data_IF_908234396023
#
_entry.id   IF_908234396023
#
_cell.length_a   1.000
_cell.length_b   1.000
_cell.length_c   1.000
_cell.angle_alpha   90.00
_cell.angle_beta   90.00
_cell.angle_gamma   90.00
#
_symmetry.space_group_name_H-M   'P 1'
#
loop_
_entity.id
_entity.type
_entity.pdbx_description
1 polymer ?
#
# COMPACT_ATOMS: atom_id res chain seq x y z
N UNK A 1 19.56 -22.47 0.62
CA UNK A 1 18.19 -22.14 1.85
C UNK A 1 17.28 -23.37 1.75
N UNK A 2 16.64 -24.07 3.01
CA UNK A 2 16.25 -24.64 3.26
C UNK A 2 14.62 -24.15 3.55
N UNK A 3 13.84 -24.10 3.28
CA UNK A 3 12.24 -23.25 3.80
C UNK A 3 11.80 -24.93 4.76
N UNK A 4 11.48 -24.66 5.84
CA UNK A 4 11.01 -25.95 6.29
C UNK A 4 9.61 -25.11 7.00
N UNK A 5 8.74 -26.17 7.06
CA UNK A 5 7.37 -26.65 7.18
C UNK A 5 6.70 -27.14 8.67
N UNK A 6 5.97 -26.62 9.70
CA UNK A 6 5.63 -28.12 10.26
C UNK A 6 4.03 -28.18 10.08
N UNK A 7 3.78 -29.36 10.15
CA UNK A 7 2.66 -30.05 10.32
C UNK A 7 1.19 -29.84 11.18
N UNK A 8 0.42 -28.97 11.29
CA UNK A 8 -0.64 -28.53 12.39
C UNK A 8 0.05 -27.76 13.83
N UNK A 9 1.62 -27.00 13.19
CA UNK A 9 2.40 -26.64 14.80
C UNK A 9 1.35 -26.53 15.70
N UNK A 10 0.55 -25.51 15.57
CA UNK A 10 0.06 -24.69 16.78
C UNK A 10 -0.45 -25.69 17.62
N UNK A 11 -1.44 -26.54 17.05
CA UNK A 11 -1.98 -28.34 17.95
C UNK A 11 -1.33 -28.70 18.14
N UNK A 12 -0.24 -28.68 17.60
CA UNK A 12 0.93 -30.12 17.51
C UNK A 12 1.92 -29.97 18.83
N UNK A 13 2.18 -28.43 19.01
CA UNK A 13 3.39 -28.10 20.52
C UNK A 13 2.56 -28.72 21.57
N UNK A 14 3.62 -29.10 22.53
CA UNK A 14 3.46 -29.96 23.70
C UNK A 14 3.44 -29.16 24.57
N UNK A 15 2.07 -28.65 25.38
CA UNK A 15 1.84 -28.13 26.28
C UNK A 15 2.67 -28.15 27.68
N UNK A 16 3.23 -29.12 28.21
CA UNK A 16 4.42 -29.01 29.32
C UNK A 16 5.66 -28.41 29.02
N UNK A 17 6.47 -28.66 27.90
CA UNK A 17 7.15 -28.01 27.25
C UNK A 17 6.82 -26.04 27.26
N UNK A 18 5.63 -26.20 26.43
CA UNK A 18 5.42 -24.57 26.50
C UNK A 18 5.53 -24.20 28.09
N UNK A 19 4.58 -24.62 29.33
CA UNK A 19 4.76 -24.50 30.20
C UNK A 19 6.00 -24.40 31.12
N UNK A 20 6.76 -25.03 30.44
CA UNK A 20 8.43 -24.79 31.15
C UNK A 20 8.86 -23.65 30.52
N UNK A 21 8.45 -23.61 29.00
CA UNK A 21 8.79 -22.38 28.29
C UNK A 21 8.91 -21.04 29.23
N UNK A 22 6.93 -21.30 29.46
CA UNK A 22 6.64 -20.09 30.05
C UNK A 22 7.36 -19.58 31.67
N UNK A 23 7.37 -21.19 32.76
CA UNK A 23 8.19 -21.20 34.07
C UNK A 23 9.64 -20.10 33.81
N UNK A 24 10.67 -21.13 33.26
CA UNK A 24 11.58 -20.16 32.72
C UNK A 24 12.02 -18.73 32.48
N UNK A 25 11.54 -18.34 31.39
CA UNK A 25 11.10 -17.27 30.53
C UNK A 25 10.27 -16.22 31.27
N UNK A 26 9.82 -16.30 31.45
CA UNK A 26 8.12 -15.01 31.79
C UNK A 26 7.36 -16.05 33.21
N UNK A 27 8.40 -16.31 34.13
CA UNK A 27 7.57 -16.89 35.26
C UNK A 27 5.93 -15.90 35.73
N UNK A 28 6.10 -14.63 35.45
CA UNK A 28 4.81 -13.80 36.12
C UNK A 28 3.68 -14.36 35.44
N UNK A 29 4.19 -15.11 33.70
CA UNK A 29 3.08 -15.16 33.02
C UNK A 29 2.28 -16.56 33.40
N UNK A 30 3.34 -17.46 33.79
CA UNK A 30 3.16 -18.89 34.56
C UNK A 30 1.78 -19.40 34.85
N UNK A 31 1.30 -18.33 36.37
CA UNK A 31 -0.18 -18.79 36.43
C UNK A 31 -1.23 -18.90 35.59
N UNK A 32 -1.54 -18.20 34.79
CA UNK A 32 -2.17 -17.23 33.94
C UNK A 32 -2.33 -18.38 33.10
N UNK A 33 -0.87 -18.93 32.20
CA UNK A 33 -0.93 -20.09 31.32
C UNK A 33 -1.36 -21.50 32.02
N UNK A 34 -0.59 -21.87 33.10
CA UNK A 34 -0.69 -22.86 33.45
C UNK A 34 -2.53 -23.35 33.85
N UNK A 35 -3.13 -22.45 34.22
CA UNK A 35 -4.78 -22.50 34.55
C UNK A 35 -5.28 -22.73 32.88
N UNK A 36 -4.83 -21.86 32.30
CA UNK A 36 -5.57 -21.92 30.69
C UNK A 36 -5.27 -23.43 30.00
N UNK A 37 -3.69 -23.70 30.25
CA UNK A 37 -3.09 -25.14 29.27
C UNK A 37 -2.90 -26.23 30.24
N UNK A 38 -3.07 -26.18 31.74
CA UNK A 38 -2.34 -27.64 32.25
C UNK A 38 -2.94 -28.69 32.19
N UNK A 39 -4.39 -28.62 31.39
CA UNK A 39 -4.81 -29.96 30.58
C UNK A 39 -5.60 -29.39 28.83
N UNK A 40 -6.08 -30.50 29.02
CA UNK A 40 -6.08 -31.30 27.17
C UNK A 40 -7.89 -30.19 27.47
N UNK A 41 -7.69 -29.12 26.02
CA UNK A 41 -8.63 -28.93 25.79
C UNK A 41 -9.99 -29.42 24.85
N UNK A 42 -10.89 -29.59 25.45
CA UNK A 42 -11.94 -30.42 24.74
C UNK A 42 -12.82 -29.69 23.84
N UNK A 43 -12.66 -29.77 22.41
CA UNK A 43 -12.99 -29.64 21.26
C UNK A 43 -14.64 -30.12 20.80
N UNK A 44 -15.56 -29.85 20.76
CA UNK A 44 -16.62 -30.49 20.70
C UNK A 44 -16.73 -29.93 18.84
N UNK A 45 -17.16 -31.80 18.14
CA UNK A 45 -17.61 -31.48 16.95
C UNK A 45 -18.82 -32.84 16.51
N UNK A 46 -20.13 -32.20 16.89
CA UNK A 46 -21.17 -32.89 16.66
C UNK A 46 -21.47 -34.04 18.01
N UNK A 47 -21.25 -35.03 17.64
CA UNK A 47 -21.25 -35.93 19.01
C UNK A 47 -19.68 -36.37 19.50
N UNK A 48 -18.59 -36.03 18.49
CA UNK A 48 -17.41 -36.20 18.63
C UNK A 48 -16.51 -35.34 19.45
N UNK A 49 -15.71 -35.45 20.67
CA UNK A 49 -14.65 -35.09 21.28
C UNK A 49 -13.49 -35.16 21.28
N UNK A 50 -12.61 -34.26 20.57
CA UNK A 50 -11.46 -34.25 19.63
C UNK A 50 -10.98 -33.14 21.21
N UNK A 51 -9.90 -34.02 21.84
CA UNK A 51 -8.57 -33.40 22.55
C UNK A 51 -7.69 -32.54 21.82
N UNK A 52 -7.81 -31.33 22.12
CA UNK A 52 -6.60 -30.68 21.61
C UNK A 52 -5.58 -30.82 22.46
N UNK A 53 -4.34 -30.95 22.27
CA UNK A 53 -2.75 -30.80 22.28
C UNK A 53 -2.38 -29.00 21.61
N UNK A 54 -1.60 -28.47 21.99
CA UNK A 54 -0.91 -27.01 21.79
C UNK A 54 -1.45 -26.38 22.45
N UNK A 55 -1.52 -25.13 21.59
CA UNK A 55 -1.67 -23.64 21.65
C UNK A 55 -3.30 -23.65 20.68
N UNK A 56 -4.20 -22.75 21.09
CA UNK A 56 -5.22 -22.36 20.32
C UNK A 56 -4.93 -21.78 19.64
N UNK A 57 -5.39 -21.98 18.34
CA UNK A 57 -5.72 -20.82 17.16
C UNK A 57 -6.79 -19.51 17.48
N UNK A 58 -6.36 -18.58 17.34
CA UNK A 58 -7.52 -17.21 17.59
C UNK A 58 -7.52 -16.87 19.13
N UNK A 59 -5.95 -17.63 19.87
CA UNK A 59 -5.97 -17.02 21.56
C UNK A 59 -5.23 -15.75 21.18
N UNK A 60 -5.18 -14.53 21.87
CA UNK A 60 -3.99 -13.62 22.27
C UNK A 60 -2.54 -14.13 22.81
N UNK A 61 -2.98 -14.91 23.41
CA UNK A 61 -1.75 -15.67 24.35
C UNK A 61 -0.86 -16.87 23.30
N UNK A 62 -1.78 -17.23 22.18
CA UNK A 62 -1.05 -18.36 21.18
C UNK A 62 0.39 -18.25 20.44
N UNK A 63 0.71 -16.74 20.01
CA UNK A 63 1.49 -16.84 18.97
C UNK A 63 2.50 -16.83 20.40
N UNK A 64 2.86 -15.96 21.02
CA UNK A 64 3.83 -15.53 22.27
C UNK A 64 4.27 -16.89 22.75
N UNK A 65 3.00 -17.70 23.31
CA UNK A 65 3.30 -18.71 23.83
C UNK A 65 3.89 -19.72 22.98
N UNK A 66 3.39 -20.01 21.16
CA UNK A 66 4.41 -20.67 20.71
C UNK A 66 5.89 -20.12 20.61
N UNK A 67 6.08 -18.97 20.26
CA UNK A 67 7.51 -18.35 20.27
C UNK A 67 8.52 -18.79 20.95
N UNK A 68 8.11 -18.49 22.84
CA UNK A 68 8.88 -18.95 23.54
C UNK A 68 9.19 -20.28 23.48
N UNK A 69 8.21 -20.95 23.48
CA UNK A 69 8.62 -23.07 23.38
C UNK A 69 9.42 -23.04 22.15
N UNK A 70 9.30 -22.40 20.80
CA UNK A 70 10.69 -22.15 20.09
C UNK A 70 12.09 -21.72 20.46
N UNK A 71 12.04 -20.80 21.09
CA UNK A 71 13.12 -20.06 21.51
C UNK A 71 13.55 -20.51 22.14
N UNK A 72 13.21 -21.38 23.51
CA UNK A 72 13.97 -21.59 24.44
C UNK A 72 14.57 -23.28 23.43
N UNK A 73 13.97 -24.10 22.95
CA UNK A 73 13.73 -25.52 22.90
C UNK A 73 14.71 -25.70 21.50
N UNK A 74 14.31 -24.61 20.57
CA UNK A 74 14.88 -24.80 18.86
C UNK A 74 15.95 -24.05 18.79
N UNK A 75 15.99 -22.56 18.99
CA UNK A 75 17.24 -21.77 18.51
C UNK A 75 18.47 -22.25 18.46
N UNK A 76 18.76 -23.10 19.28
CA UNK A 76 20.38 -23.49 19.09
C UNK A 76 20.45 -24.70 18.44
N UNK A 77 19.31 -25.71 18.32
CA UNK A 77 19.26 -26.58 17.48
C UNK A 77 19.25 -26.02 15.67
N UNK A 78 18.47 -25.11 15.61
CA UNK A 78 18.52 -24.54 14.21
C UNK A 78 19.85 -24.27 14.12
N UNK A 79 20.56 -23.61 15.23
CA UNK A 79 21.93 -23.61 14.27
C UNK A 79 22.78 -25.28 14.11
N UNK A 80 22.60 -25.93 14.44
CA UNK A 80 23.23 -26.93 14.68
C UNK A 80 23.64 -28.07 13.11
N UNK A 81 22.33 -28.13 13.00
CA UNK A 81 21.65 -29.33 11.33
C UNK A 81 19.92 -29.43 11.54
N UNK A 82 20.00 -29.54 9.78
CA UNK A 82 18.25 -29.86 9.79
C UNK A 82 18.63 -31.37 10.59
N UNK A 83 19.12 -32.45 10.57
CA UNK A 83 19.04 -33.93 10.96
C UNK A 83 18.82 -33.16 12.55
N UNK A 84 19.01 -32.32 13.11
CA UNK A 84 18.76 -32.11 14.62
C UNK A 84 17.30 -31.63 14.64
N UNK A 85 16.62 -30.92 13.91
CA UNK A 85 15.33 -30.31 13.53
C UNK A 85 14.38 -31.16 13.38
N UNK A 86 15.01 -32.95 12.76
CA UNK A 86 14.06 -33.80 13.02
C UNK A 86 14.05 -34.60 13.88
N UNK A 87 14.24 -33.94 14.77
CA UNK A 87 14.40 -35.34 16.23
C UNK A 87 13.74 -34.12 17.10
N UNK A 88 13.16 -32.96 16.60
CA UNK A 88 12.70 -32.36 17.52
C UNK A 88 10.74 -32.68 17.96
N UNK A 89 10.91 -34.19 17.70
CA UNK A 89 9.67 -34.32 18.33
C UNK A 89 9.19 -34.65 19.86
N UNK A 90 10.05 -34.26 20.46
CA UNK A 90 10.22 -33.58 21.67
C UNK A 90 9.24 -32.39 22.40
N UNK A 91 9.29 -31.53 21.60
CA UNK A 91 8.22 -30.41 21.19
C UNK A 91 7.06 -30.74 20.74
N UNK A 92 6.85 -31.87 20.23
CA UNK A 92 5.32 -32.30 19.55
C UNK A 92 5.51 -31.25 18.25
N UNK A 93 6.67 -30.60 17.74
CA UNK A 93 6.53 -30.71 16.21
C UNK A 93 7.04 -31.75 14.98
N UNK A 94 6.66 -31.86 14.06
CA UNK A 94 6.13 -32.31 13.21
C UNK A 94 6.39 -32.16 11.78
N UNK A 95 7.70 -31.62 11.22
CA UNK A 95 8.40 -31.92 9.80
C UNK A 95 7.33 -32.13 9.03
N UNK A 96 6.77 -31.13 8.41
CA UNK A 96 5.96 -31.40 6.86
C UNK A 96 6.98 -31.41 5.50
N UNK A 97 7.29 -32.49 5.10
CA UNK A 97 8.34 -32.58 4.08
C UNK A 97 7.56 -31.84 2.81
N UNK A 98 6.48 -32.46 2.32
CA UNK A 98 5.80 -32.18 1.63
C UNK A 98 5.44 -30.32 1.04
N UNK A 99 5.00 -30.17 2.04
CA UNK A 99 5.55 -28.63 2.57
C UNK A 99 6.76 -27.58 2.30
N UNK A 100 7.74 -28.38 2.45
CA UNK A 100 9.11 -27.86 2.75
C UNK A 100 9.82 -27.67 1.51
N UNK A 101 10.38 -26.71 1.30
CA UNK A 101 11.18 -26.47 0.01
C UNK A 101 12.34 -26.30 0.28
N UNK A 102 13.18 -26.67 -0.94
CA UNK A 102 14.93 -26.48 -0.85
C UNK A 102 15.10 -25.38 -2.26
N UNK A 103 15.59 -24.42 -1.52
CA UNK A 103 16.00 -23.25 -2.79
C UNK A 103 17.87 -23.30 -2.97
N UNK A 104 17.71 -23.93 -3.77
CA UNK A 104 19.40 -24.00 -4.36
C UNK A 104 19.27 -24.59 -5.84
N UNK A 105 19.70 -23.64 -6.75
CA UNK A 105 20.05 -24.26 -8.03
C UNK A 105 21.48 -25.62 -7.96
N UNK A 106 21.94 -25.59 -6.95
CA UNK A 106 23.26 -26.39 -6.77
C UNK A 106 22.77 -27.87 -6.67
N UNK A 107 22.80 -28.74 -7.77
CA UNK A 107 22.64 -30.45 -7.34
C UNK A 107 23.08 -31.08 -6.39
N UNK A 108 24.32 -31.13 -5.90
CA UNK A 108 24.78 -31.48 -4.91
C UNK A 108 24.14 -31.20 -3.41
N UNK A 109 23.80 -29.92 -3.57
CA UNK A 109 23.27 -29.67 -1.88
C UNK A 109 21.74 -29.97 -1.79
N UNK A 110 21.24 -30.32 -3.06
CA UNK A 110 19.87 -30.58 -3.29
C UNK A 110 19.85 -32.21 -2.85
N UNK A 111 20.20 -32.73 -3.93
CA UNK A 111 20.82 -34.00 -3.04
C UNK A 111 21.40 -34.55 -2.00
N UNK A 112 21.74 -34.01 -0.86
CA UNK A 112 22.14 -33.95 0.45
C UNK A 112 20.86 -32.86 0.75
N UNK A 113 20.14 -32.55 0.87
CA UNK A 113 18.92 -32.04 1.50
C UNK A 113 17.62 -32.88 1.55
N UNK A 114 17.60 -33.15 0.81
CA UNK A 114 16.71 -34.48 -0.02
C UNK A 114 16.51 -35.80 0.38
N UNK A 115 18.36 -36.47 0.67
CA UNK A 115 18.16 -37.31 1.56
C UNK A 115 17.87 -36.94 2.66
N UNK A 116 18.19 -36.08 3.51
CA UNK A 116 17.70 -35.56 4.74
C UNK A 116 16.57 -35.12 5.07
N UNK A 117 15.51 -35.29 3.89
CA UNK A 117 14.03 -34.27 4.20
C UNK A 117 13.51 -35.10 2.91
N UNK A 118 13.22 -36.37 2.60
CA UNK A 118 12.43 -36.88 1.82
C UNK A 118 11.10 -36.25 1.56
N UNK A 119 10.63 -35.88 0.11
CA UNK A 119 9.86 -35.30 -0.56
C UNK A 119 9.59 -33.62 -0.20
N UNK A 120 10.64 -33.02 0.36
CA UNK A 120 10.68 -31.43 -0.08
C UNK A 120 10.87 -31.49 -1.75
N UNK A 121 10.11 -30.56 -2.19
CA UNK A 121 9.65 -30.09 -3.22
C UNK A 121 11.64 -28.85 -3.66
N UNK A 122 12.17 -29.13 -4.87
CA UNK A 122 13.17 -28.14 -5.54
C UNK A 122 12.82 -27.08 -6.15
N UNK A 123 13.05 -26.22 -5.02
CA UNK A 123 12.59 -24.81 -5.77
C UNK A 123 14.03 -23.70 -6.34
N UNK A 124 13.61 -23.38 -7.50
CA UNK A 124 14.71 -22.19 -8.15
C UNK A 124 15.10 -20.95 -7.20
N UNK A 125 15.92 -20.63 -7.20
CA UNK A 125 16.34 -19.29 -6.40
C UNK A 125 15.91 -17.93 -6.71
N UNK A 126 15.07 -18.44 -8.64
CA UNK A 126 14.30 -17.35 -9.50
C UNK A 126 13.08 -17.23 -8.99
N UNK A 127 12.78 -18.37 -8.89
CA UNK A 127 11.12 -18.89 -8.67
C UNK A 127 10.79 -18.90 -6.82
N UNK A 128 11.62 -18.55 -6.18
CA UNK A 128 11.24 -19.37 -4.70
C UNK A 128 10.76 -17.52 -3.83
N UNK A 129 9.60 -18.28 -3.37
CA UNK A 129 8.82 -16.99 -2.25
C UNK A 129 9.06 -17.64 -0.81
N UNK A 130 9.31 -16.15 -0.04
CA UNK A 130 9.64 -16.66 1.77
C UNK A 130 9.17 -15.28 2.22
N UNK A 131 7.66 -15.78 3.06
CA UNK A 131 6.82 -15.08 3.73
C UNK A 131 5.82 -13.98 2.69
N UNK A 132 5.82 -14.55 1.59
CA UNK A 132 4.88 -14.10 0.96
C UNK A 132 5.51 -13.04 -0.19
N UNK A 133 7.23 -12.80 0.48
CA UNK A 133 8.21 -11.82 -0.70
C UNK A 133 8.79 -12.76 -1.94
N UNK A 134 8.81 -12.31 -2.95
CA UNK A 134 9.93 -13.04 -4.14
C UNK A 134 10.99 -12.78 -3.57
N UNK A 135 12.05 -13.85 -4.00
CA UNK A 135 13.56 -13.95 -4.19
C UNK A 135 14.25 -13.34 -5.26
N UNK A 136 13.76 -13.81 -6.23
CA UNK A 136 14.54 -13.74 -7.66
C UNK A 136 13.69 -12.77 -8.29
N UNK A 137 14.49 -12.17 -9.53
CA UNK A 137 13.80 -11.51 -10.44
C UNK A 137 13.48 -12.35 -11.86
N UNK A 138 12.68 -11.93 -12.67
CA UNK A 138 11.91 -12.71 -13.64
C UNK A 138 10.39 -12.83 -13.84
N UNK A 139 9.92 -13.85 -14.06
CA UNK A 139 8.85 -14.55 -14.29
C UNK A 139 8.27 -14.75 -13.47
N UNK A 140 8.77 -14.62 -11.85
CA UNK A 140 7.94 -15.28 -10.42
C UNK A 140 7.60 -13.69 -10.14
N UNK A 141 7.94 -12.62 -10.55
CA UNK A 141 7.34 -11.34 -10.65
C UNK A 141 6.68 -10.62 -11.20
N UNK A 142 6.89 -11.48 -12.36
CA UNK A 142 5.86 -10.81 -13.97
C UNK A 142 4.32 -11.40 -13.55
N UNK A 143 4.67 -12.71 -13.20
CA UNK A 143 3.82 -13.34 -11.93
C UNK A 143 2.35 -12.67 -11.40
N UNK A 144 3.17 -12.51 -9.81
CA UNK A 144 2.91 -11.72 -9.00
C UNK A 144 2.02 -10.41 -9.35
N UNK A 145 2.87 -9.44 -10.27
CA UNK A 145 2.05 -8.44 -10.79
C UNK A 145 1.24 -8.93 -11.41
N UNK A 146 0.90 -9.85 -12.39
CA UNK A 146 -0.04 -10.10 -12.92
C UNK A 146 -1.31 -10.66 -12.45
N UNK A 147 -1.09 -11.12 -11.30
CA UNK A 147 -2.06 -11.85 -10.11
C UNK A 147 -2.68 -10.20 -9.58
N UNK A 148 -1.92 -9.42 -9.17
CA UNK A 148 -2.27 -8.39 -8.94
C UNK A 148 -2.99 -7.33 -9.90
N UNK A 149 -2.59 -6.93 -10.83
CA UNK A 149 -3.51 -6.84 -12.27
C UNK A 149 -4.93 -7.24 -12.02
N UNK A 150 -4.79 -9.16 -12.27
CA UNK A 150 -6.05 -9.53 -12.38
C UNK A 150 -7.14 -8.82 -11.50
N UNK A 151 -6.70 -9.22 -10.35
CA UNK A 151 -7.44 -8.28 -9.07
C UNK A 151 -7.96 -7.21 -9.06
N UNK A 152 -7.15 -6.11 -9.45
CA UNK A 152 -7.56 -4.94 -9.49
C UNK A 152 -8.90 -5.29 -10.85
N UNK A 153 -8.38 -5.60 -11.74
CA UNK A 153 -9.50 -5.42 -12.78
C UNK A 153 -11.04 -5.87 -12.22
N UNK A 154 -11.02 -7.64 -11.85
CA UNK A 154 -12.04 -8.11 -11.30
C UNK A 154 -12.67 -6.69 -10.57
N UNK A 155 -11.52 -6.02 -9.03
CA UNK A 155 -12.42 -5.10 -9.09
C UNK A 155 -12.76 -3.59 -8.90
N UNK A 156 -12.27 -3.15 -10.50
CA UNK A 156 -12.98 -2.15 -11.44
C UNK A 156 -14.21 -2.53 -11.41
N UNK A 157 -14.43 -3.89 -12.00
CA UNK A 157 -15.64 -4.30 -12.57
C UNK A 157 -17.07 -4.58 -11.92
N UNK A 158 -16.61 -4.55 -10.26
CA UNK A 158 -17.71 -4.61 -9.37
C UNK A 158 -17.75 -3.50 -8.45
N UNK A 159 -17.02 -2.13 -8.47
CA UNK A 159 -16.99 -1.04 -8.08
C UNK A 159 -18.15 -0.36 -9.31
N UNK A 160 -17.96 -0.60 -10.19
CA UNK A 160 -19.32 -0.04 -10.75
C UNK A 160 -20.67 -0.11 -10.14
N UNK A 161 -21.09 -1.01 -9.61
CA UNK A 161 -22.14 -1.48 -9.10
C UNK A 161 -22.82 -0.60 -7.46
N UNK A 162 -21.39 0.16 -6.96
CA UNK A 162 -21.23 0.72 -5.76
C UNK A 162 -21.37 2.94 -6.14
N UNK A 163 -21.99 3.39 -5.29
CA UNK A 163 -21.52 4.88 -5.69
C UNK A 163 -20.43 4.78 -5.55
N UNK A 164 -20.52 6.17 -6.56
CA UNK A 164 -18.87 6.48 -7.12
C UNK A 164 -18.11 7.22 -6.08
N UNK A 165 -18.29 7.47 -4.90
CA UNK A 165 -18.11 8.01 -4.01
C UNK A 165 -17.34 6.57 -2.68
N UNK A 166 -18.40 5.60 -2.52
CA UNK A 166 -17.82 4.64 -1.63
C UNK A 166 -16.53 3.85 -2.90
N UNK A 167 -16.62 3.85 -4.30
CA UNK A 167 -15.75 3.11 -5.39
C UNK A 167 -14.54 4.00 -5.24
N UNK A 168 -14.44 4.89 -5.54
CA UNK A 168 -13.32 5.95 -5.10
C UNK A 168 -12.44 5.66 -3.53
N UNK A 169 -12.90 5.89 -2.46
CA UNK A 169 -12.46 5.51 -1.27
C UNK A 169 -12.02 4.03 -0.83
N UNK A 170 -13.05 3.14 -1.73
CA UNK A 170 -12.13 1.76 -1.77
C UNK A 170 -11.29 1.30 -2.41
N UNK A 171 -11.04 2.15 -3.70
CA UNK A 171 -10.13 2.03 -4.82
C UNK A 171 -8.89 2.65 -3.76
N UNK A 172 -8.36 3.83 -3.38
CA UNK A 172 -7.96 4.77 -2.90
C UNK A 172 -6.94 3.79 -1.57
N UNK A 173 -7.87 3.23 -0.54
CA UNK A 173 -7.78 2.73 0.75
C UNK A 173 -7.45 1.30 0.87
N UNK A 174 -8.38 0.54 0.26
CA UNK A 174 -7.79 -0.69 -0.20
C UNK A 174 -7.38 -1.86 -1.02
N UNK A 175 -7.95 -1.37 -2.13
CA UNK A 175 -7.80 -2.07 -3.46
C UNK A 175 -6.61 -1.76 -4.56
N UNK A 176 -6.33 0.06 -4.71
CA UNK A 176 -4.92 -0.23 -5.48
C UNK A 176 -3.66 -0.24 -4.29
N UNK A 177 -2.73 0.93 -4.61
CA UNK A 177 -1.41 0.88 -3.78
C UNK A 177 -1.34 0.38 -2.17
N UNK A 178 -2.35 0.13 -1.40
CA UNK A 178 -2.52 -0.43 -0.55
C UNK A 178 -2.04 -2.38 -0.70
N UNK A 179 -2.41 -2.60 -1.69
CA UNK A 179 -2.34 -4.19 -2.02
C UNK A 179 -1.33 -4.57 -2.27
N UNK A 180 -0.53 -3.34 -3.58
CA UNK A 180 0.60 -3.48 -4.04
C UNK A 180 1.65 -3.36 -3.10
N UNK A 181 1.35 -2.91 -2.27
CA UNK A 181 2.63 -2.08 -1.26
C UNK A 181 2.99 -3.10 -0.79
N UNK A 182 2.80 -4.00 -0.28
CA UNK A 182 4.18 -5.08 0.30
C UNK A 182 5.26 -5.61 -0.99
N UNK A 183 4.36 -5.86 -2.29
CA UNK A 183 5.54 -6.29 -3.52
C UNK A 183 6.07 -5.45 -3.51
N UNK A 184 5.68 -4.00 -3.78
CA UNK A 184 6.92 -2.87 -4.24
C UNK A 184 7.76 -2.99 -2.97
N UNK A 185 7.63 -2.87 -1.81
CA UNK A 185 8.78 -2.76 -0.55
C UNK A 185 9.39 -4.05 -0.85
N UNK A 186 8.87 -5.90 -1.16
CA UNK A 186 9.96 -6.40 -0.82
C UNK A 186 10.72 -6.93 -1.98
N UNK A 187 9.87 -6.78 -2.93
CA UNK A 187 10.66 -7.68 -4.19
C UNK A 187 10.77 -6.38 -5.67
N UNK A 188 12.23 -6.36 -6.25
CA UNK A 188 12.55 -4.99 -7.10
C UNK A 188 11.84 -5.10 -8.30
N UNK A 189 10.51 -4.65 -8.20
CA UNK A 189 9.21 -4.25 -9.06
C UNK A 189 9.50 -3.23 -9.62
N UNK A 190 10.13 -2.51 -9.48
CA UNK A 190 10.98 -0.99 -10.23
C UNK A 190 11.84 -1.93 -11.65
N UNK A 191 12.21 -2.92 -11.87
CA UNK A 191 12.44 -3.65 -12.74
C UNK A 191 11.64 -4.24 -13.58
N UNK A 192 10.29 -4.20 -13.28
CA UNK A 192 9.11 -5.04 -14.43
C UNK A 192 8.86 -3.61 -14.95
N UNK A 193 8.24 -3.85 -15.95
CA UNK A 193 7.73 -3.37 -17.38
C UNK A 193 6.41 -3.23 -16.86
N UNK A 194 5.98 -4.71 -16.45
CA UNK A 194 4.40 -4.72 -15.94
C UNK A 194 3.70 -3.85 -15.07
N UNK A 195 4.84 -2.76 -13.95
CA UNK A 195 3.97 -1.94 -13.44
C UNK A 195 2.93 -0.71 -14.14
N UNK A 196 3.77 -0.38 -15.62
CA UNK A 196 3.01 0.29 -16.34
C UNK A 196 1.71 -0.21 -17.07
N UNK A 197 1.40 -1.48 -16.58
CA UNK A 197 0.27 -2.37 -17.52
C UNK A 197 -0.86 -1.94 -16.07
N UNK A 198 -0.18 -1.95 -14.37
CA UNK A 198 -1.26 -2.11 -13.46
C UNK A 198 -1.64 -0.34 -13.17
N UNK A 199 -0.43 0.33 -13.92
CA UNK A 199 -0.95 2.16 -13.80
C UNK A 199 -1.96 2.19 -14.92
N UNK A 200 -1.78 1.24 -16.33
CA UNK A 200 -2.98 1.63 -17.15
C UNK A 200 -4.01 1.44 -16.95
N UNK A 201 -4.20 0.17 -16.77
CA UNK A 201 -5.45 -0.45 -15.75
C UNK A 201 -6.28 0.45 -14.79
N UNK A 202 -5.46 0.81 -13.65
CA UNK A 202 -5.99 1.89 -12.73
C UNK A 202 -6.52 3.25 -13.47
N UNK A 203 -5.89 3.74 -14.36
CA UNK A 203 -6.01 4.75 -15.37
C UNK A 203 -7.29 4.80 -16.10
N UNK A 204 -7.25 3.59 -16.60
CA UNK A 204 -9.00 2.84 -17.18
C UNK A 204 -9.85 2.70 -16.18
N UNK A 205 -9.71 2.03 -14.79
CA UNK A 205 -10.74 2.11 -14.20
C UNK A 205 -11.13 3.58 -13.86
N UNK A 206 -10.43 4.42 -13.77
CA UNK A 206 -10.80 5.58 -12.87
C UNK A 206 -11.58 6.22 -13.69
N UNK A 207 -11.06 6.44 -15.42
CA UNK A 207 -11.67 7.08 -16.39
C UNK A 207 -13.35 6.15 -16.65
N UNK A 208 -13.39 5.33 -16.08
CA UNK A 208 -14.75 4.49 -16.52
C UNK A 208 -15.24 4.61 -15.23
N UNK A 209 -15.30 4.86 -13.96
CA UNK A 209 -16.10 5.09 -12.45
C UNK A 209 -16.12 6.44 -12.65
N UNK A 210 -15.37 7.54 -13.02
CA UNK A 210 -15.25 9.23 -13.09
C UNK A 210 -16.81 9.16 -14.06
N UNK A 211 -16.39 8.45 -15.38
CA UNK A 211 -16.95 8.59 -16.94
C UNK A 211 -16.39 9.97 -17.59
N UNK A 212 -15.00 10.14 -17.44
CA UNK A 212 -14.16 11.20 -18.07
C UNK A 212 -13.09 10.18 -18.48
N UNK A 213 -12.69 10.94 -19.81
CA UNK A 213 -11.38 10.57 -20.60
C UNK A 213 -10.25 10.78 -19.90
N UNK A 214 -9.35 9.82 -19.85
CA UNK A 214 -7.92 9.81 -18.63
C UNK A 214 -7.39 8.95 -19.36
N UNK A 215 -5.97 9.57 -20.27
CA UNK A 215 -4.57 8.62 -20.39
C UNK A 215 -3.63 8.50 -19.39
N UNK A 216 -3.10 7.53 -19.32
CA UNK A 216 -1.72 7.76 -18.77
C UNK A 216 -0.36 9.00 -18.92
N UNK A 217 -0.96 9.20 -20.68
CA UNK A 217 0.46 10.10 -21.27
C UNK A 217 0.07 11.28 -20.54
N UNK A 218 -1.76 11.79 -20.13
CA UNK A 218 -2.33 13.07 -20.27
C UNK A 218 -1.74 13.68 -19.02
N UNK A 219 -1.28 15.25 -18.90
CA UNK A 219 -1.51 16.11 -17.68
C UNK A 219 -2.10 15.71 -16.69
N UNK A 220 -3.38 15.66 -16.87
CA UNK A 220 -4.38 15.15 -15.90
C UNK A 220 -4.47 13.85 -15.35
N UNK A 221 -3.63 12.52 -15.52
CA UNK A 221 -3.35 11.57 -14.73
C UNK A 221 -2.03 11.92 -14.05
N UNK A 222 -0.90 12.50 -14.87
CA UNK A 222 -0.22 13.37 -13.65
C UNK A 222 -0.29 13.33 -12.71
N UNK A 223 -1.27 14.60 -12.59
CA UNK A 223 -1.87 15.27 -11.47
C UNK A 223 -2.70 14.69 -10.88
N UNK A 224 -3.42 13.82 -11.22
CA UNK A 224 -4.38 12.71 -10.78
C UNK A 224 -3.67 12.09 -9.88
N UNK A 225 -2.44 11.49 -9.69
CA UNK A 225 -1.54 10.79 -9.39
C UNK A 225 -1.12 11.38 -8.71
N UNK A 226 -0.79 12.22 -7.78
CA UNK A 226 -0.06 13.14 -6.98
C UNK A 226 -1.13 12.95 -5.78
N UNK A 227 -0.34 13.23 -4.37
CA UNK A 227 -1.14 13.29 -3.30
C UNK A 227 -2.65 14.20 -3.26
N UNK A 228 -3.52 14.15 -2.19
CA UNK A 228 -4.58 15.08 -2.13
C UNK A 228 -4.11 16.15 -1.87
N UNK A 229 -3.29 16.27 -0.94
CA UNK A 229 -2.73 17.80 -0.75
C UNK A 229 -2.02 18.74 -1.62
N UNK A 230 -1.27 17.42 -2.48
CA UNK A 230 -0.36 18.50 -4.09
C UNK A 230 -1.59 18.46 -5.25
N UNK A 231 -2.94 18.61 -5.18
CA UNK A 231 -3.85 18.55 -6.00
C UNK A 231 -4.46 17.47 -6.88
N UNK A 232 -3.80 16.75 -6.46
CA UNK A 232 -4.17 15.25 -7.40
C UNK A 232 -4.84 14.92 -6.13
N UNK A 233 -5.63 13.25 -7.12
CA UNK A 233 -6.77 12.27 -6.49
C UNK A 233 -5.96 11.71 -5.58
N UNK A 234 -4.97 11.24 -5.15
CA UNK A 234 -4.30 10.79 -4.13
C UNK A 234 -3.91 9.02 -4.62
N UNK A 235 -4.04 9.17 -6.18
CA UNK A 235 -3.63 7.76 -6.78
C UNK A 235 -2.49 7.82 -7.25
N UNK A 236 -1.48 7.63 -6.06
CA UNK A 236 -0.14 7.22 -6.14
C UNK A 236 0.60 6.71 -7.79
N UNK A 237 1.32 6.23 -8.59
CA UNK A 237 1.45 6.03 -9.23
C UNK A 237 2.46 4.93 -9.19
N UNK A 238 2.19 3.01 -9.45
CA UNK A 238 3.05 2.08 -8.76
C UNK A 238 4.36 2.01 -9.39
N UNK A 239 4.84 2.48 -10.82
CA UNK A 239 6.22 3.11 -11.22
C UNK A 239 6.99 3.75 -10.50
N UNK A 240 6.17 4.85 -10.23
CA UNK A 240 6.81 6.13 -9.34
C UNK A 240 7.11 5.72 -7.78
N UNK A 241 6.62 4.68 -7.50
CA UNK A 241 6.59 4.37 -5.89
C UNK A 241 7.07 3.30 -5.54
N UNK A 242 7.57 2.60 -6.60
CA UNK A 242 8.29 1.17 -6.39
C UNK A 242 9.62 1.78 -6.02
N UNK A 243 10.50 2.39 -6.60
CA UNK A 243 11.56 2.65 -6.02
C UNK A 243 11.90 3.23 -4.27
N UNK A 244 11.14 3.87 -3.98
CA UNK A 244 10.85 4.39 -2.95
C UNK A 244 10.51 3.77 -1.69
N UNK A 245 9.56 2.39 -2.41
CA UNK A 245 8.86 1.66 -1.37
C UNK A 245 10.16 0.54 -1.26
N UNK A 246 10.81 0.37 -2.02
CA UNK A 246 12.39 -0.66 -1.99
C UNK A 246 13.22 -0.20 -1.32
N UNK A 247 13.94 1.16 -1.90
CA UNK A 247 14.78 1.60 -1.09
C UNK A 247 14.67 2.00 0.58
N UNK A 248 13.34 2.43 0.70
CA UNK A 248 13.05 2.74 2.36
C UNK A 248 13.06 1.48 3.15
N UNK A 249 12.27 0.34 2.56
CA UNK A 249 12.22 -1.20 2.96
C UNK A 249 13.38 -1.77 3.27
N UNK A 250 14.54 -1.43 2.26
CA UNK A 250 16.10 -1.97 3.08
C UNK A 250 16.52 -1.24 3.61
N UNK A 251 16.46 0.10 4.00
CA UNK A 251 17.29 0.67 4.83
C UNK A 251 16.52 0.41 6.32
N UNK A 252 14.98 0.50 6.08
CA UNK A 252 14.86 -0.08 7.68
C UNK A 252 14.85 -1.39 8.07
N UNK A 253 14.99 -2.49 7.40
CA UNK A 253 15.28 -3.75 8.12
C UNK A 253 16.80 -3.69 7.88
N UNK A 254 17.42 -2.68 7.39
CA UNK A 254 19.25 -3.20 7.29
C UNK A 254 19.75 -3.63 9.00
N UNK A 255 19.35 -2.92 10.25
CA UNK A 255 19.94 -3.19 11.13
C UNK A 255 19.31 -4.40 11.58
N UNK A 256 18.32 -5.29 11.20
CA UNK A 256 17.78 -6.72 11.45
C UNK A 256 18.48 -7.78 10.75
N UNK A 257 18.90 -6.94 9.80
CA UNK A 257 19.75 -8.32 8.78
C UNK A 257 21.31 -8.16 9.34
N UNK A 258 21.72 -6.80 10.03
CA UNK A 258 23.25 -6.93 10.08
C UNK A 258 23.47 -8.17 11.71
N UNK A 259 21.97 -7.94 12.41
CA UNK A 259 21.52 -8.76 13.76
C UNK A 259 21.60 -9.92 13.55
N UNK A 260 21.16 -10.40 12.37
CA UNK A 260 20.82 -11.81 11.88
C UNK A 260 21.87 -12.46 11.43
N UNK A 261 22.67 -11.76 10.73
CA UNK A 261 23.99 -12.66 9.67
C UNK A 261 25.34 -12.51 10.54
N UNK A 262 25.36 -11.96 12.02
CA UNK A 262 26.85 -11.78 12.81
C UNK A 262 28.03 -11.52 12.81
N UNK A 263 27.77 -11.08 11.29
CA UNK A 263 29.08 -10.67 10.35
C UNK A 263 29.56 -8.95 10.53
N UNK A 264 30.31 -8.91 10.75
CA UNK A 264 31.13 -7.17 10.39
C UNK A 264 31.47 -7.42 9.30
N UNK A 265 32.19 -8.18 8.77
CA UNK A 265 32.61 -8.56 7.39
C UNK A 265 31.65 -8.75 6.07
N UNK A 266 30.43 -9.03 6.32
CA UNK A 266 29.00 -8.99 5.38
C UNK A 266 28.85 -7.99 5.57
N UNK A 267 28.80 -6.74 6.43
CA UNK A 267 28.38 -5.28 6.03
C UNK A 267 27.99 -5.37 4.55
N UNK A 268 26.92 -5.54 4.03
CA UNK A 268 26.39 -5.37 2.64
C UNK A 268 27.22 -4.37 2.14
N UNK A 269 28.35 -3.69 1.43
CA UNK A 269 28.75 -3.17 0.93
C UNK A 269 28.54 -3.14 -0.08
N UNK A 270 27.15 -2.32 -0.68
CA UNK A 270 25.99 -2.27 -1.36
C UNK A 270 24.99 -3.91 -1.57
N UNK A 271 24.23 -4.00 -1.38
CA UNK A 271 23.56 -4.67 -1.99
C UNK A 271 23.17 -4.01 -3.26
N UNK A 272 23.60 -4.56 -4.71
CA UNK A 272 22.96 -4.42 -5.35
C UNK A 272 21.75 -4.19 -6.14
N UNK A 273 21.13 -4.51 -5.64
CA UNK A 273 19.36 -3.74 -6.23
C UNK A 273 19.04 -2.68 -5.42
N UNK A 274 19.47 -2.42 -4.10
CA UNK A 274 19.52 -1.43 -3.98
C UNK A 274 19.92 -0.25 -4.17
N UNK A 275 21.44 -0.47 -4.55
CA UNK A 275 21.95 0.57 -5.35
C UNK A 275 21.44 0.73 -6.80
N UNK A 276 21.13 0.39 -7.61
CA UNK A 276 20.10 0.33 -9.29
C UNK A 276 18.92 0.89 -8.55
N UNK A 277 17.74 0.90 -7.63
CA UNK A 277 17.09 1.22 -7.71
C UNK A 277 17.52 2.84 -6.60
N UNK A 278 18.16 3.12 -6.10
CA UNK A 278 18.80 4.60 -6.16
C UNK A 278 19.23 4.87 -7.27
N UNK A 279 20.05 4.73 -8.21
CA UNK A 279 20.50 5.02 -9.57
C UNK A 279 18.97 5.20 -10.06
N UNK A 280 18.32 4.50 -10.55
CA UNK A 280 17.07 4.68 -11.07
C UNK A 280 15.80 5.64 -10.38
N UNK A 281 16.23 5.58 -9.28
CA UNK A 281 15.25 6.99 -8.40
C UNK A 281 15.94 8.72 -8.57
N UNK A 282 17.28 8.69 -8.90
CA UNK A 282 17.83 9.34 -9.31
C UNK A 282 17.96 9.94 -9.97
N UNK A 283 17.63 9.50 -11.57
CA UNK A 283 17.76 9.22 -12.40
C UNK A 283 16.11 10.17 -13.14
N UNK A 284 15.11 9.78 -12.15
CA UNK A 284 14.14 10.06 -11.94
C UNK A 284 13.68 11.44 -12.58
N UNK A 285 14.53 12.96 -12.07
CA UNK A 285 14.00 13.98 -12.38
C UNK A 285 15.71 14.71 -11.96
N UNK A 286 16.14 15.37 -12.78
CA UNK A 286 17.21 16.44 -12.44
C UNK A 286 17.23 17.23 -11.18
N UNK A 287 16.31 17.94 -10.98
CA UNK A 287 16.44 18.59 -9.57
C UNK A 287 15.81 17.97 -8.11
N UNK A 288 16.32 16.86 -8.16
CA UNK A 288 15.92 15.90 -6.72
C UNK A 288 17.27 15.01 -5.97
N UNK A 289 17.16 15.91 -4.74
CA UNK A 289 18.52 15.59 -3.94
C UNK A 289 18.10 14.59 -3.62
N UNK A 290 19.63 13.64 -2.88
CA UNK A 290 18.86 12.50 -2.17
C UNK A 290 18.69 12.57 -0.12
N UNK A 291 17.68 12.03 0.00
CA UNK A 291 17.37 11.95 1.37
C UNK A 291 18.79 12.15 2.27
N UNK A 292 18.15 12.19 3.18
CA UNK A 292 19.11 12.50 4.75
C UNK A 292 19.10 11.35 5.11
N UNK A 293 20.42 10.67 5.47
CA UNK A 293 20.79 9.26 6.14
C UNK A 293 20.12 9.35 7.59
N UNK A 294 19.30 9.89 8.13
CA UNK A 294 18.43 9.77 8.89
C UNK A 294 17.13 8.98 8.62
N UNK A 295 16.44 9.68 7.13
CA UNK A 295 15.50 9.56 6.94
C UNK A 295 15.24 8.49 5.93
N UNK A 296 16.68 7.83 5.95
CA UNK A 296 16.77 6.88 4.80
C UNK A 296 15.39 5.74 4.60
N UNK A 297 15.10 5.11 6.25
CA UNK A 297 13.70 4.00 6.24
C UNK A 297 12.52 4.70 5.79
N UNK A 298 12.37 5.79 6.19
CA UNK A 298 10.86 6.93 5.77
C UNK A 298 10.75 6.63 4.39
N UNK A 299 9.54 5.91 3.59
CA UNK A 299 9.08 5.72 2.59
C UNK A 299 8.96 7.17 1.91
N UNK A 300 8.32 8.41 2.44
CA UNK A 300 8.01 9.31 2.66
C UNK A 300 8.74 10.24 2.13
N UNK A 301 10.21 9.82 2.64
CA UNK A 301 11.24 11.02 2.48
C UNK A 301 12.09 10.73 0.71
N UNK A 302 11.55 9.17 0.64
CA UNK A 302 11.82 9.34 -0.97
C UNK A 302 11.06 9.40 -1.68
N UNK A 303 9.77 9.60 -1.14
CA UNK A 303 8.50 9.93 -2.84
C UNK A 303 8.01 11.19 -2.54
N UNK A 304 8.35 11.81 -2.03
CA UNK A 304 8.00 13.78 -1.74
C UNK A 304 8.53 14.24 -2.21
N UNK A 305 10.28 14.15 -2.90
CA UNK A 305 11.29 14.41 -4.19
C UNK A 305 10.38 14.40 -5.03
N UNK A 306 10.29 13.52 -5.64
CA UNK A 306 9.49 13.07 -6.79
C UNK A 306 7.76 13.92 -7.09
N UNK A 307 7.22 14.05 -6.43
CA UNK A 307 6.17 14.57 -5.66
C UNK A 307 6.13 16.05 -6.34
N UNK A 308 6.92 16.58 -5.35
CA UNK A 308 7.54 18.03 -5.63
C UNK A 308 8.26 18.49 -7.45
N UNK A 309 8.79 17.56 -7.47
CA UNK A 309 9.55 17.78 -9.33
C UNK A 309 8.09 17.26 -9.84
N UNK A 310 7.32 16.65 -9.50
CA UNK A 310 5.95 16.95 -10.78
C UNK A 310 5.06 18.43 -10.62
N UNK A 311 5.35 18.08 -9.14
CA UNK A 311 4.01 19.41 -9.08
C UNK A 311 4.30 20.40 -9.59
N UNK A 312 6.29 20.93 -9.47
CA UNK A 312 6.88 21.96 -10.20
C UNK A 312 6.69 21.81 -11.57
N UNK A 313 6.63 20.93 -12.10
CA UNK A 313 6.86 20.40 -13.69
C UNK A 313 5.32 20.66 -14.32
N UNK A 314 3.95 20.75 -13.47
CA UNK A 314 2.13 21.08 -13.65
C UNK A 314 2.63 22.16 -13.64
N UNK A 315 3.20 22.80 -12.47
CA UNK A 315 3.21 24.60 -12.49
C UNK A 315 3.87 25.42 -13.70
N UNK A 316 5.32 24.81 -14.19
CA UNK A 316 5.88 25.32 -15.04
C UNK A 316 5.11 25.02 -16.26
N UNK A 317 4.55 24.18 -16.41
CA UNK A 317 4.24 23.83 -18.33
C UNK A 317 2.56 24.06 -17.91
N UNK A 318 1.67 24.73 -17.11
CA UNK A 318 0.46 25.97 -16.94
C UNK A 318 0.17 25.79 -18.29
N UNK A 319 -0.91 26.14 -19.00
CA UNK A 319 -0.99 26.53 -20.48
C UNK A 319 -1.76 28.40 -19.87
N UNK A 320 -1.85 28.84 -19.16
CA UNK A 320 -2.38 29.94 -18.93
C UNK A 320 -2.63 30.39 -16.99
N UNK A 321 -2.44 31.54 -16.87
CA UNK A 321 -2.62 31.94 -15.72
C UNK A 321 -4.18 30.99 -14.55
N UNK A 322 -4.98 31.01 -15.75
CA UNK A 322 -5.87 30.01 -14.64
C UNK A 322 -5.86 28.57 -14.18
N UNK A 323 -5.14 27.87 -15.05
CA UNK A 323 -4.64 26.42 -14.85
C UNK A 323 -3.25 26.74 -13.74
N UNK A 324 -2.58 28.13 -13.31
CA UNK A 324 -1.87 27.78 -12.79
C UNK A 324 -2.46 28.21 -11.31
N UNK A 325 -3.37 29.55 -11.20
CA UNK A 325 -4.49 29.93 -10.10
C UNK A 325 -5.23 28.24 -9.58
N UNK A 326 -5.75 27.38 -10.52
CA UNK A 326 -6.25 26.54 -10.50
C UNK A 326 -5.31 24.94 -9.35
N UNK A 327 -4.44 25.32 -10.22
CA UNK A 327 -3.05 24.07 -9.42
C UNK A 327 -2.93 24.36 -7.74
N UNK A 328 -2.60 25.93 -8.23
CA UNK A 328 -2.34 26.72 -6.59
C UNK A 328 -3.48 26.33 -5.59
N UNK A 329 -4.95 26.37 -6.20
CA UNK A 329 -6.12 26.00 -5.28
C UNK A 329 -6.27 25.14 -4.83
N UNK A 330 -6.00 24.21 -5.76
CA UNK A 330 -6.01 22.92 -5.39
C UNK A 330 -5.58 22.03 -4.98
N UNK A 331 -4.33 22.46 -4.18
CA UNK A 331 -2.91 22.21 -3.50
C UNK A 331 -3.12 22.84 -2.12
N UNK A 332 -4.29 23.74 -1.85
CA UNK A 332 -4.24 24.53 -0.71
C UNK A 332 -4.80 23.28 0.54
N UNK A 333 -4.77 24.24 1.96
CA UNK A 333 -5.03 23.20 2.72
C UNK A 333 -6.89 22.92 2.51
N UNK A 334 -7.07 21.73 2.72
CA UNK A 334 -8.64 21.45 3.04
C UNK A 334 -8.97 21.35 1.52
N UNK A 335 -8.79 21.67 0.52
CA UNK A 335 -8.96 21.50 -0.97
C UNK A 335 -9.58 20.15 -1.75
N UNK A 336 -9.21 19.21 -0.86
CA UNK A 336 -9.65 17.54 -0.96
C UNK A 336 -10.25 16.94 0.40
N UNK A 337 -10.32 17.57 1.42
CA UNK A 337 -11.15 16.89 2.44
C UNK A 337 -11.97 16.29 1.95
N UNK A 338 -12.66 16.49 0.66
CA UNK A 338 -13.87 15.62 0.67
C UNK A 338 -13.83 14.07 -0.12
N UNK A 339 -12.61 13.72 -0.74
CA UNK A 339 -12.06 12.65 -0.46
C UNK A 339 -11.38 11.99 0.12
N UNK A 340 -10.95 12.36 0.97
CA UNK A 340 -10.60 11.34 2.20
C UNK A 340 -11.65 11.75 3.71
N UNK A 341 -12.87 11.89 3.35
CA UNK A 341 -14.34 12.22 4.60
C UNK A 341 -14.65 10.47 4.69
N UNK A 342 -14.95 10.58 6.18
CA UNK A 342 -16.18 9.15 6.17
C UNK A 342 -17.10 9.21 5.46
N UNK A 343 -17.30 8.27 4.82
CA UNK A 343 -18.71 8.03 4.48
C UNK A 343 -20.04 7.80 5.40
N UNK A 344 -20.37 8.60 6.02
CA UNK A 344 -21.33 9.03 7.22
C UNK A 344 -22.65 9.31 6.36
N UNK A 345 -23.88 8.59 5.91
CA UNK A 345 -25.03 9.25 5.19
C UNK A 345 -25.72 10.13 6.28
N UNK A 346 -25.77 9.60 7.60
CA UNK A 346 -26.71 10.25 8.67
C UNK A 346 -26.21 11.85 8.83
N UNK A 347 -24.89 11.99 8.47
CA UNK A 347 -23.92 13.14 8.80
C UNK A 347 -23.92 14.08 7.59
N UNK A 348 -24.36 13.52 6.52
CA UNK A 348 -24.29 13.93 4.81
C UNK A 348 -23.36 14.15 4.34
N UNK A 349 -22.25 13.28 5.00
CA UNK A 349 -20.75 13.59 4.57
C UNK A 349 -20.67 12.96 3.05
N UNK A 350 -21.77 12.06 2.55
CA UNK A 350 -21.69 11.30 1.25
C UNK A 350 -22.43 12.13 0.75
N UNK A 351 -21.17 12.48 -0.57
CA UNK A 351 -21.01 13.21 -1.91
C UNK A 351 -22.32 12.11 -2.91
N UNK A 352 -23.35 12.92 -4.20
CA UNK A 352 -24.01 12.52 -4.67
C UNK A 352 -22.44 12.24 -6.27
N UNK A 353 -22.98 11.31 -6.98
CA UNK A 353 -21.83 11.10 -7.75
C UNK A 353 -21.43 12.08 -8.96
N UNK A 354 -23.10 12.77 -9.29
CA UNK A 354 -22.97 13.75 -10.16
C UNK A 354 -21.42 15.05 -9.23
N UNK A 355 -22.24 15.42 -8.08
CA UNK A 355 -20.95 16.23 -7.41
C UNK A 355 -19.68 15.52 -7.56
N UNK A 356 -19.51 14.38 -7.49
CA UNK A 356 -17.98 13.56 -7.42
C UNK A 356 -17.67 13.69 -8.76
N UNK A 357 -17.97 13.67 -9.73
CA UNK A 357 -17.79 14.04 -11.02
C UNK A 357 -17.65 15.24 -11.62
N UNK A 358 -18.39 16.23 -11.68
CA UNK A 358 -17.73 17.66 -11.53
C UNK A 358 -16.70 18.17 -10.57
N UNK A 359 -16.81 17.64 -9.20
CA UNK A 359 -15.54 17.56 -8.60
C UNK A 359 -14.35 17.09 -8.89
N UNK A 360 -14.35 16.05 -9.37
CA UNK A 360 -12.69 15.63 -10.23
C UNK A 360 -12.55 16.47 -11.05
N UNK A 361 -13.36 16.94 -12.11
CA UNK A 361 -13.13 17.01 -13.50
C UNK A 361 -12.86 19.05 -13.45
N UNK A 362 -13.29 19.58 -12.39
CA UNK A 362 -12.85 20.77 -11.82
C UNK A 362 -11.55 20.76 -11.30
N UNK A 363 -11.01 19.92 -10.54
CA UNK A 363 -9.47 19.75 -9.63
C UNK A 363 -8.72 19.05 -10.38
N UNK A 364 -8.78 18.67 -11.51
CA UNK A 364 -7.78 17.90 -12.99
C UNK A 364 -8.09 18.65 -14.31
N UNK A 365 -8.88 19.84 -14.19
CA UNK A 365 -9.14 20.38 -15.29
C UNK A 365 -9.75 19.60 -16.57
N UNK A 366 -10.90 18.64 -16.05
CA UNK A 366 -11.36 18.17 -17.26
C UNK A 366 -12.76 18.62 -17.85
N UNK A 367 -13.30 18.09 -18.73
CA UNK A 367 -14.56 18.66 -19.52
C UNK A 367 -15.39 18.32 -19.15
N UNK A 368 -16.22 19.21 -18.34
CA UNK A 368 -17.39 18.98 -17.46
C UNK A 368 -18.97 19.13 -18.09
N UNK A 369 -18.80 20.19 -19.14
CA UNK A 369 -20.17 20.56 -19.67
C UNK A 369 -20.08 20.51 -21.48
N UNK A 370 -20.48 20.47 -22.36
CA UNK A 370 -20.23 20.93 -23.87
C UNK A 370 -20.52 22.18 -23.78
N UNK A 371 -19.44 23.41 -24.31
CA UNK A 371 -19.73 24.87 -24.47
C UNK A 371 -21.52 25.08 -24.99
N UNK A 372 -21.92 26.19 -24.17
CA UNK A 372 -23.09 26.95 -24.48
C UNK A 372 -23.28 27.99 -24.10
N UNK A 373 -24.39 28.45 -24.58
CA UNK A 373 -24.81 30.34 -24.30
C UNK A 373 -26.22 29.91 -23.12
N UNK A 374 -25.28 30.45 -21.94
CA UNK A 374 -26.41 30.43 -20.96
C UNK A 374 -27.29 31.53 -20.88
N UNK A 375 -28.78 30.79 -20.87
CA UNK A 375 -30.08 31.72 -21.06
C UNK A 375 -30.08 32.90 -20.13
N UNK A 376 -30.35 32.49 -18.93
CA UNK A 376 -30.15 33.40 -17.88
C UNK A 376 -29.27 34.98 -17.86
N UNK A 377 -28.04 34.95 -18.04
CA UNK A 377 -27.07 35.60 -18.23
C UNK A 377 -26.58 36.34 -19.84
N UNK A 378 -27.10 35.47 -20.81
CA UNK A 378 -26.53 35.26 -21.96
C UNK A 378 -25.04 35.17 -22.28
N UNK A 379 -24.25 34.52 -21.18
CA UNK A 379 -23.05 34.87 -20.89
C UNK A 379 -22.42 33.27 -21.78
N UNK A 380 -21.71 32.99 -22.47
CA UNK A 380 -20.89 32.03 -23.10
C UNK A 380 -19.96 30.65 -21.80
N UNK A 381 -20.54 29.82 -22.05
CA UNK A 381 -19.74 29.00 -20.69
C UNK A 381 -19.30 27.55 -21.68
N UNK A 382 -17.99 27.94 -21.47
CA UNK A 382 -16.85 26.95 -21.49
C UNK A 382 -17.04 25.77 -21.41
N UNK A 383 -16.07 24.81 -21.73
CA UNK A 383 -16.16 23.21 -21.74
C UNK A 383 -16.24 23.09 -20.05
N UNK A 384 -15.21 24.09 -19.42
CA UNK A 384 -14.67 23.78 -17.94
C UNK A 384 -15.89 24.16 -17.19
N UNK A 385 -16.98 24.86 -17.72
CA UNK A 385 -18.16 25.39 -16.67
C UNK A 385 -17.82 25.64 -15.86
N UNK A 386 -16.68 26.47 -15.44
CA UNK A 386 -16.27 27.64 -14.44
C UNK A 386 -17.00 28.46 -14.11
N UNK A 387 -17.65 29.21 -15.34
CA UNK A 387 -19.10 30.67 -15.35
C UNK A 387 -19.80 30.46 -14.06
N UNK A 388 -20.50 28.93 -14.09
CA UNK A 388 -21.30 28.40 -13.24
C UNK A 388 -21.26 29.23 -11.41
N UNK A 389 -19.92 29.37 -11.09
CA UNK A 389 -19.18 29.00 -9.92
C UNK A 389 -19.30 30.92 -9.58
N UNK A 390 -19.13 32.04 -10.95
CA UNK A 390 -18.71 32.84 -10.85
C UNK A 390 -20.52 33.87 -11.00
N UNK A 391 -21.17 33.41 -11.54
CA UNK A 391 -22.36 34.47 -12.35
C UNK A 391 -23.08 34.94 -11.19
N UNK A 392 -23.31 35.91 -11.28
CA UNK A 392 -24.51 36.46 -10.32
C UNK A 392 -25.83 36.31 -10.49
N UNK A 393 -26.00 36.26 -11.69
CA UNK A 393 -27.48 35.57 -12.13
C UNK A 393 -28.06 34.20 -12.24
N UNK A 394 -27.07 33.48 -11.75
CA UNK A 394 -27.39 31.83 -11.68
C UNK A 394 -28.08 31.98 -10.35
N UNK A 395 -29.68 31.92 -10.40
CA UNK A 395 -30.35 31.11 -9.35
C UNK A 395 -30.77 29.88 -10.21
N UNK A 396 -30.73 28.79 -8.96
CA UNK A 396 -31.23 27.19 -9.41
C UNK A 396 -30.75 26.44 -9.26
N UNK A 397 -30.12 26.17 -10.74
CA UNK A 397 -30.07 24.91 -11.31
C UNK A 397 -28.71 23.57 -10.40
N UNK A 398 -27.81 24.80 -9.82
CA UNK A 398 -26.63 24.48 -8.97
C UNK A 398 -26.55 24.63 -7.40
N UNK A 399 -28.16 24.64 -7.00
CA UNK A 399 -28.62 25.30 -5.73
C UNK A 399 -27.79 24.26 -4.65
N UNK A 400 -28.56 23.06 -4.88
CA UNK A 400 -28.06 21.51 -3.81
C UNK A 400 -26.36 21.51 -4.17
N UNK A 401 -25.78 21.47 -5.22
CA UNK A 401 -24.20 21.30 -5.44
C UNK A 401 -23.87 22.79 -4.82
N UNK A 402 -24.28 23.92 -5.25
CA UNK A 402 -23.84 24.99 -4.40
C UNK A 402 -23.82 25.05 -3.07
N UNK A 403 -24.46 23.94 -2.25
CA UNK A 403 -25.02 24.16 -0.92
C UNK A 403 -23.49 23.15 -0.49
N UNK A 404 -23.69 22.39 -0.44
CA UNK A 404 -22.14 20.82 -0.94
C UNK A 404 -20.96 21.70 -1.30
N UNK A 405 -20.99 22.43 -2.87
CA UNK A 405 -19.79 23.20 -3.00
C UNK A 405 -20.16 24.70 -2.52
N UNK A 406 -20.74 25.24 -1.79
CA UNK A 406 -20.31 26.67 -1.50
C UNK A 406 -19.73 26.63 -0.30
N UNK A 407 -19.72 25.31 0.56
CA UNK A 407 -18.93 25.18 2.07
C UNK A 407 -17.76 24.56 1.29
N UNK A 408 -17.83 23.88 0.79
CA UNK A 408 -16.67 23.24 0.03
C UNK A 408 -15.29 24.29 -1.05
N UNK A 409 -16.21 25.16 -1.79
CA UNK A 409 -15.76 26.00 -2.54
C UNK A 409 -16.02 27.12 -2.10
N UNK A 410 -16.82 27.46 -1.71
CA UNK A 410 -16.21 28.91 -0.87
C UNK A 410 -15.30 29.54 -0.18
N UNK A 411 -14.86 28.35 0.95
CA UNK A 411 -13.37 28.70 1.38
C UNK A 411 -12.35 28.55 0.58
N UNK A 412 -12.68 28.28 -0.94
CA UNK A 412 -12.07 28.05 -1.86
C UNK A 412 -11.80 29.15 -2.71
N UNK A 413 -12.81 30.24 -3.46
CA UNK A 413 -13.06 31.44 -3.83
C UNK A 413 -12.70 32.74 -3.13
N UNK A 414 -13.58 32.79 -1.92
CA UNK A 414 -13.21 33.83 -1.42
C UNK A 414 -11.74 34.23 -0.69
N UNK A 415 -11.05 33.50 -0.67
CA UNK A 415 -9.54 33.42 -0.36
C UNK A 415 -8.86 34.14 -1.30
N UNK A 416 -9.02 33.94 -2.96
CA UNK A 416 -8.20 34.04 -4.03
C UNK A 416 -8.70 35.57 -4.56
N UNK A 417 -9.82 35.63 -4.24
CA UNK A 417 -10.62 37.17 -4.83
C UNK A 417 -10.96 38.28 -4.01
N UNK A 418 -10.24 38.22 -3.03
CA UNK A 418 -10.21 39.60 -2.50
C UNK A 418 -9.18 40.26 -1.54
N UNK A 419 -7.67 40.00 -2.09
CA UNK A 419 -6.68 40.74 -1.68
C UNK A 419 -5.36 41.38 -3.10
N UNK A 420 -6.89 41.57 -4.15
CA UNK A 420 -6.13 41.87 -5.46
C UNK A 420 -7.15 43.82 -5.50
N UNK A 421 -8.18 43.38 -4.58
CA UNK A 421 -8.75 44.94 -4.89
C UNK A 421 -8.98 45.57 -3.80
N UNK A 422 -8.14 45.21 -2.66
CA UNK A 422 -7.86 45.94 -1.48
C UNK A 422 -6.93 46.56 -1.14
N UNK A 423 -6.43 47.13 -2.32
CA UNK A 423 -5.27 48.26 -2.26
C UNK A 423 -5.31 49.70 -2.29
N UNK A 424 -6.66 50.07 -1.92
CA UNK A 424 -7.77 51.58 -2.16
C UNK A 424 -8.66 52.11 -0.93
N UNK A 425 -7.98 52.90 -0.01
CA UNK A 425 -8.47 53.73 0.77
C UNK A 425 -9.80 53.75 1.91
N UNK A 426 -9.32 53.35 3.33
CA UNK A 426 -10.28 54.33 3.98
C UNK A 426 -10.39 53.70 5.47
N UNK A 427 -9.95 54.08 6.46
CA UNK A 427 -10.05 54.68 7.61
C UNK A 427 -11.58 54.78 7.88
N UNK A 428 -12.20 54.05 8.81
CA UNK A 428 -13.24 54.16 9.90
C UNK A 428 -13.15 53.44 10.95
N UNK A 429 -12.48 53.78 12.17
CA UNK A 429 -13.12 53.45 13.78
C UNK A 429 -13.82 51.99 13.93
#
# INVERSE_FOLDING_TARGET
MVKLDFTNAFNSLRRDCMLDAVSDLCPSLYPLVFSAYSSSSSLFWEEDIIHSQGVQQGDPLGPPLFSLTLHQFLVDSLRSDIFTIRKEERIGLHLNPVKSEIISDNPSIVNSVTSSLPGATNTSTESAILFGSLLGVGESLSTAINENISTLSRVGERLCNFSLHDSIILLQSSFFIPRLMFLLRTAPSFLSSYLSDFDSLLCSTLSSLLNVPLYVSDIAWTEASLPVRRGGLGFRSAVQLATSCYISSAADSSSLVSLILHDPSHSPHSLPLVTKAKELWSCASEDISPSPVESESTQKAWDNPQISASFHQLLSNAEDDLALARLIAVSSSESGAWLQALLISSLGLRLEDCAIKIGVALRLRLQVCVPHTRHHCGAMVDKFGLHGLSCKKGLGAITDMQLSMRWYTAVYLQQIFLPVCSGLTGNFL
#
